data_IF_964938792524
#
_entry.id   IF_964938792524
#
_cell.length_a   1.000
_cell.length_b   1.000
_cell.length_c   1.000
_cell.angle_alpha   90.00
_cell.angle_beta   90.00
_cell.angle_gamma   90.00
#
_symmetry.space_group_name_H-M   'P 1'
#
loop_
_entity.id
_entity.type
_entity.pdbx_description
1 polymer ?
#
# COMPACT_ATOMS: atom_id res chain seq x y z
N UNK A 1 3.67 20.53 1.75
CA UNK A 1 4.30 19.57 0.33
C UNK A 1 3.42 18.27 -0.36
N UNK A 2 2.87 18.85 -1.07
CA UNK A 2 1.69 17.76 -2.13
C UNK A 2 2.87 17.05 -2.96
N UNK A 3 3.29 16.05 -2.22
CA UNK A 3 4.47 14.86 -3.56
C UNK A 3 3.28 14.24 -4.11
N UNK A 4 3.02 15.46 -5.44
CA UNK A 4 2.26 14.55 -6.54
C UNK A 4 3.23 13.45 -7.64
N UNK A 5 2.65 12.04 -7.22
CA UNK A 5 3.39 11.42 -7.57
C UNK A 5 2.42 10.56 -9.53
N UNK A 6 3.14 10.99 -10.08
CA UNK A 6 2.76 10.95 -11.23
C UNK A 6 2.11 9.91 -11.86
N UNK A 7 1.11 9.52 -12.44
CA UNK A 7 0.51 8.49 -13.45
C UNK A 7 1.59 8.20 -14.50
N UNK A 8 2.53 7.41 -14.81
CA UNK A 8 2.84 6.52 -15.30
C UNK A 8 1.96 5.58 -15.84
N UNK A 9 0.75 5.62 -16.61
CA UNK A 9 0.54 4.75 -17.39
C UNK A 9 1.43 3.58 -18.49
N UNK A 10 1.75 2.40 -18.22
CA UNK A 10 2.23 1.58 -18.93
C UNK A 10 1.26 0.65 -19.29
N UNK A 11 0.56 0.56 -20.05
CA UNK A 11 -0.18 -0.48 -21.00
C UNK A 11 0.61 -2.21 -20.86
N UNK A 12 0.33 -2.56 -19.68
CA UNK A 12 0.96 -3.81 -20.07
C UNK A 12 0.06 -4.88 -20.71
N UNK A 13 0.01 -5.30 -21.99
CA UNK A 13 -0.51 -6.39 -22.76
C UNK A 13 -0.97 -7.63 -21.74
N UNK A 14 -2.26 -8.05 -21.92
CA UNK A 14 -2.62 -9.69 -21.25
C UNK A 14 -1.67 -10.70 -21.42
N UNK A 15 -1.39 -11.12 -20.27
CA UNK A 15 -0.14 -11.97 -20.39
C UNK A 15 -1.55 -13.53 -20.46
N UNK A 16 -1.77 -13.99 -21.61
CA UNK A 16 -2.32 -15.20 -21.75
C UNK A 16 -0.54 -16.32 -22.56
N UNK A 17 -0.06 -16.85 -21.25
CA UNK A 17 0.66 -18.34 -21.47
C UNK A 17 1.91 -17.93 -20.55
N UNK A 18 1.18 -18.55 -19.38
CA UNK A 18 2.77 -18.72 -18.25
C UNK A 18 2.21 -19.95 -18.03
N UNK A 19 3.12 -21.28 -18.13
CA UNK A 19 3.13 -22.81 -18.01
C UNK A 19 3.53 -22.44 -16.29
N UNK A 20 2.84 -22.82 -15.39
CA UNK A 20 3.00 -23.02 -14.01
C UNK A 20 2.98 -23.97 -13.72
N UNK A 21 4.76 -23.98 -12.84
CA UNK A 21 5.50 -24.85 -12.41
C UNK A 21 5.61 -24.40 -10.84
N UNK A 22 5.08 -25.90 -10.06
CA UNK A 22 4.99 -25.28 -8.47
C UNK A 22 4.11 -24.64 -7.84
N UNK A 23 3.56 -25.10 -6.64
CA UNK A 23 2.73 -23.96 -5.69
C UNK A 23 3.36 -23.46 -4.59
N UNK A 24 3.95 -22.56 -5.10
CA UNK A 24 3.96 -21.38 -3.53
C UNK A 24 2.74 -20.45 -4.33
N UNK A 25 1.58 -20.88 -3.44
CA UNK A 25 1.17 -19.12 -3.42
C UNK A 25 1.86 -18.14 -3.16
N UNK A 26 1.84 -17.15 -4.48
CA UNK A 26 2.40 -15.76 -4.47
C UNK A 26 1.52 -14.79 -4.29
N UNK A 27 1.33 -14.82 -2.60
CA UNK A 27 0.34 -13.56 -2.55
C UNK A 27 1.57 -11.78 -2.80
N UNK A 28 1.16 -12.03 -4.08
CA UNK A 28 1.98 -10.76 -4.05
C UNK A 28 1.50 -9.82 -5.76
N UNK A 29 0.35 -9.37 -5.84
CA UNK A 29 -0.33 -9.02 -7.16
C UNK A 29 0.26 -8.17 -8.26
N UNK A 30 2.02 -7.71 -7.53
CA UNK A 30 2.52 -6.79 -8.42
C UNK A 30 3.82 -7.29 -8.99
N UNK A 31 4.14 -8.58 -8.63
CA UNK A 31 5.59 -8.79 -9.10
C UNK A 31 6.35 -8.53 -8.42
N UNK A 32 6.41 -8.39 -7.02
CA UNK A 32 7.59 -7.61 -6.14
C UNK A 32 8.61 -8.37 -5.69
N UNK A 33 8.34 -9.99 -6.35
CA UNK A 33 9.46 -10.68 -6.27
C UNK A 33 10.84 -10.45 -7.00
N UNK A 34 10.03 -10.11 -7.89
CA UNK A 34 11.30 -9.50 -9.63
C UNK A 34 11.87 -8.48 -9.27
N UNK A 35 11.17 -7.53 -8.81
CA UNK A 35 11.67 -6.19 -8.23
C UNK A 35 12.96 -6.07 -7.55
N UNK A 36 13.28 -7.12 -6.96
CA UNK A 36 14.62 -7.26 -5.84
C UNK A 36 16.12 -7.51 -6.71
N UNK A 37 15.85 -8.59 -7.35
CA UNK A 37 16.78 -9.00 -8.54
C UNK A 37 16.84 -7.60 -9.90
N UNK A 38 15.86 -7.30 -10.10
CA UNK A 38 15.95 -6.18 -11.43
C UNK A 38 16.68 -5.20 -10.58
N UNK A 39 16.23 -4.21 -9.47
CA UNK A 39 16.49 -3.26 -8.39
C UNK A 39 18.52 -3.77 -8.54
N UNK A 40 18.47 -5.13 -8.15
CA UNK A 40 19.81 -5.30 -7.81
C UNK A 40 21.22 -5.50 -9.19
N UNK A 41 20.57 -5.94 -10.62
CA UNK A 41 21.00 -5.96 -11.66
C UNK A 41 21.46 -4.47 -12.23
N UNK A 42 20.36 -3.43 -12.70
CA UNK A 42 20.26 -2.12 -12.59
C UNK A 42 21.09 -1.20 -12.06
N UNK A 43 21.08 -1.37 -10.15
CA UNK A 43 21.23 -0.53 -9.75
C UNK A 43 22.97 -1.05 -9.22
N UNK A 44 23.35 -2.29 -9.50
CA UNK A 44 24.59 -2.97 -9.27
C UNK A 44 24.74 -2.81 -7.77
N UNK A 45 23.96 -2.45 -7.32
CA UNK A 45 24.22 -2.34 -5.22
C UNK A 45 24.93 -3.31 -4.91
N UNK A 46 25.78 -3.56 -3.97
CA UNK A 46 26.58 -5.18 -3.63
C UNK A 46 25.90 -4.94 -2.15
N UNK A 47 25.03 -4.70 -1.51
CA UNK A 47 24.11 -5.38 -0.30
C UNK A 47 24.29 -7.13 -0.20
N UNK A 48 24.33 -7.90 1.39
CA UNK A 48 24.20 -8.75 1.46
C UNK A 48 23.09 -9.52 0.43
N UNK A 49 21.92 -8.87 0.37
CA UNK A 49 20.80 -9.38 -0.46
C UNK A 49 21.10 -8.93 -1.81
N UNK A 50 21.89 -8.09 -2.50
CA UNK A 50 21.81 -8.07 -3.71
C UNK A 50 23.01 -9.27 -4.45
N UNK A 51 23.89 -9.41 -3.47
CA UNK A 51 24.83 -10.51 -3.61
C UNK A 51 24.14 -11.80 -3.98
N UNK A 52 23.38 -12.41 -3.60
CA UNK A 52 22.40 -13.74 -3.66
C UNK A 52 21.92 -13.87 -5.16
N UNK A 53 21.90 -12.80 -6.04
CA UNK A 53 21.13 -12.72 -6.69
C UNK A 53 22.45 -13.00 -8.47
N UNK A 54 23.32 -12.87 -7.63
CA UNK A 54 24.87 -12.74 -8.78
C UNK A 54 24.82 -11.59 -9.64
N UNK A 55 23.78 -10.65 -9.90
CA UNK A 55 23.54 -9.76 -11.03
C UNK A 55 24.75 -8.64 -11.21
N UNK A 56 24.68 -8.02 -12.60
CA UNK A 56 25.16 -6.33 -12.25
C UNK A 56 26.51 -7.13 -12.83
N UNK A 57 27.21 -8.25 -13.87
CA UNK A 57 28.25 -8.17 -14.42
C UNK A 57 28.25 -7.85 -15.57
N UNK A 58 27.71 -6.58 -16.09
CA UNK A 58 27.21 -6.57 -17.79
C UNK A 58 27.99 -5.25 -17.97
N UNK A 59 28.35 -4.72 -19.22
CA UNK A 59 28.78 -3.53 -19.22
C UNK A 59 28.00 -2.10 -19.62
N UNK A 60 27.36 -1.97 -19.01
CA UNK A 60 26.92 -0.52 -18.47
C UNK A 60 26.85 0.24 -17.36
N UNK A 61 26.65 1.17 -16.81
CA UNK A 61 26.28 2.55 -15.63
C UNK A 61 25.51 1.88 -15.04
N UNK A 62 25.67 1.94 -13.65
CA UNK A 62 24.16 1.38 -12.70
C UNK A 62 23.08 2.55 -12.57
N UNK A 63 22.05 2.03 -13.23
CA UNK A 63 20.95 3.32 -12.71
C UNK A 63 20.71 3.55 -11.31
N UNK A 64 21.29 4.52 -10.48
CA UNK A 64 20.99 4.61 -9.53
C UNK A 64 21.10 6.27 -9.23
N UNK A 65 20.06 6.11 -8.68
CA UNK A 65 20.35 7.91 -8.53
C UNK A 65 21.75 8.47 -7.33
N UNK A 66 22.10 9.66 -7.45
CA UNK A 66 23.68 10.01 -6.96
C UNK A 66 23.17 10.49 -5.52
N UNK A 67 23.68 9.93 -4.22
CA UNK A 67 23.33 10.95 -3.39
C UNK A 67 23.49 12.33 -3.51
N UNK A 68 22.22 13.20 -3.10
CA UNK A 68 22.18 14.41 -3.01
C UNK A 68 22.67 14.62 -1.52
N UNK A 69 22.62 16.25 -1.39
CA UNK A 69 23.04 16.68 0.22
C UNK A 69 21.94 16.55 1.41
N UNK A 70 20.61 15.79 1.46
CA UNK A 70 19.08 15.24 1.64
C UNK A 70 19.34 13.78 2.08
N UNK A 71 20.07 13.04 1.16
CA UNK A 71 20.34 11.63 1.11
C UNK A 71 21.08 11.60 3.25
N UNK A 72 19.74 10.73 3.64
CA UNK A 72 20.15 10.14 5.20
C UNK A 72 20.40 11.42 5.94
N UNK A 73 19.76 12.90 5.77
CA UNK A 73 19.35 13.51 6.48
C UNK A 73 18.26 13.59 7.12
N UNK A 74 17.15 13.42 8.23
CA UNK A 74 15.97 14.29 8.66
C UNK A 74 15.54 14.99 8.22
N UNK A 75 14.65 15.51 7.32
CA UNK A 75 14.00 16.70 7.22
C UNK A 75 14.12 17.24 8.46
N UNK A 76 13.59 18.61 8.70
CA UNK A 76 13.12 19.43 9.66
C UNK A 76 11.72 20.46 9.01
N UNK A 77 10.86 20.43 10.21
CA UNK A 77 9.40 20.84 10.20
C UNK A 77 9.55 22.65 10.29
N UNK A 78 9.11 23.30 8.98
CA UNK A 78 9.88 24.67 9.75
C UNK A 78 8.82 25.08 10.60
N UNK A 79 9.30 26.11 11.00
CA UNK A 79 8.17 26.98 12.97
C UNK A 79 6.95 27.26 12.48
N UNK A 80 6.61 27.64 11.05
CA UNK A 80 5.07 27.64 10.42
C UNK A 80 4.18 26.62 9.84
N UNK A 81 4.78 25.55 9.82
CA UNK A 81 4.60 24.19 9.25
C UNK A 81 4.10 23.69 10.60
N UNK A 82 3.05 22.42 9.93
CA UNK A 82 2.77 21.28 10.82
C UNK A 82 3.00 19.57 9.87
N UNK A 83 3.23 18.62 10.04
CA UNK A 83 3.26 17.44 9.33
C UNK A 83 2.33 16.84 10.02
N UNK A 84 1.42 15.99 9.42
CA UNK A 84 0.44 15.36 9.47
C UNK A 84 0.81 14.02 8.85
N UNK A 85 1.21 13.00 9.35
CA UNK A 85 1.13 10.86 8.59
C UNK A 85 0.05 10.59 9.53
N UNK A 86 -0.94 10.09 7.97
CA UNK A 86 -1.79 9.00 8.05
C UNK A 86 -1.04 7.43 8.22
N UNK A 87 -1.72 6.29 8.69
CA UNK A 87 -1.31 4.90 8.85
C UNK A 87 -2.20 4.29 8.98
N UNK A 88 -2.16 2.98 8.61
CA UNK A 88 -2.97 1.44 8.86
C UNK A 88 -1.97 0.78 9.33
N UNK A 89 -2.42 -0.05 10.00
CA UNK A 89 -2.13 -1.42 10.74
C UNK A 89 -1.85 -2.49 9.81
N UNK A 90 -2.94 -2.68 9.28
CA UNK A 90 -3.12 -3.86 8.12
C UNK A 90 -2.44 -3.27 6.97
N UNK A 91 -2.02 -2.27 6.79
CA UNK A 91 -0.80 -1.98 5.58
C UNK A 91 0.19 -2.38 5.08
N UNK A 92 -0.44 -3.47 4.17
CA UNK A 92 0.71 -4.64 4.23
C UNK A 92 1.93 -3.75 2.99
N UNK A 93 1.95 -2.28 2.13
CA UNK A 93 2.66 -2.03 1.40
C UNK A 93 3.62 -1.05 2.25
N UNK A 94 3.29 -0.05 2.66
CA UNK A 94 3.76 0.71 3.13
C UNK A 94 3.71 0.76 4.95
N UNK A 95 4.11 -0.35 5.79
CA UNK A 95 3.82 -0.57 7.13
C UNK A 95 3.90 0.64 7.99
N UNK A 96 2.89 -0.11 9.29
CA UNK A 96 3.08 1.53 10.33
C UNK A 96 4.78 1.59 10.65
N UNK A 97 4.97 0.56 11.11
CA UNK A 97 6.59 0.68 11.66
C UNK A 97 7.08 1.88 10.60
N UNK A 98 7.29 1.83 9.40
CA UNK A 98 8.02 2.75 9.16
C UNK A 98 6.77 3.99 9.24
N UNK A 99 5.79 4.50 9.43
CA UNK A 99 5.15 5.78 9.29
C UNK A 99 6.12 5.76 11.27
N UNK A 100 5.91 5.30 12.12
CA UNK A 100 6.77 5.70 13.30
C UNK A 100 8.01 6.04 13.28
N UNK A 101 8.54 5.30 12.57
CA UNK A 101 10.33 6.00 12.17
C UNK A 101 10.62 7.26 11.50
N UNK A 102 9.49 7.38 10.44
CA UNK A 102 9.06 8.31 9.70
C UNK A 102 8.87 9.84 10.28
N UNK A 103 8.16 9.76 11.76
CA UNK A 103 7.46 11.05 12.42
C UNK A 103 8.60 10.55 13.47
N UNK A 104 9.22 9.68 14.12
CA UNK A 104 10.46 9.89 15.08
C UNK A 104 11.98 10.66 13.93
N UNK A 105 11.94 10.26 13.05
CA UNK A 105 13.55 10.96 12.58
C UNK A 105 13.39 12.34 12.05
N UNK A 106 11.05 13.07 11.74
CA UNK A 106 11.23 14.20 11.69
C UNK A 106 11.47 15.12 12.43
N UNK A 107 12.65 16.38 12.66
CA UNK A 107 12.66 17.04 13.44
C UNK A 107 11.82 18.21 13.62
N UNK A 108 11.64 18.64 15.25
CA UNK A 108 10.40 19.52 15.11
C UNK A 108 9.36 18.71 16.04
N UNK A 109 8.41 19.34 16.74
CA UNK A 109 7.46 18.62 18.12
C UNK A 109 5.72 18.62 16.79
N UNK A 110 5.98 19.43 16.26
CA UNK A 110 4.47 19.96 15.45
C UNK A 110 4.42 18.97 14.36
N UNK A 111 4.03 17.67 14.97
CA UNK A 111 3.19 16.61 14.11
C UNK A 111 2.89 15.71 14.86
N UNK A 112 1.87 14.88 14.21
CA UNK A 112 1.19 13.83 14.46
C UNK A 112 0.94 12.82 13.69
N UNK A 113 0.50 11.40 14.30
CA UNK A 113 0.50 10.26 13.26
C UNK A 113 -1.19 9.82 13.54
N UNK A 114 -1.87 9.60 12.70
CA UNK A 114 -3.05 9.26 12.73
C UNK A 114 -3.36 8.08 12.25
N UNK A 115 -3.72 6.66 13.37
CA UNK A 115 -3.43 5.61 13.26
C UNK A 115 -5.04 5.06 13.03
N UNK A 116 -4.76 4.08 12.09
CA UNK A 116 -6.30 3.23 11.83
C UNK A 116 -5.81 1.94 12.02
N UNK A 117 -6.61 1.61 12.67
CA UNK A 117 -6.16 0.00 13.13
C UNK A 117 -6.53 -1.10 12.08
N UNK A 118 -7.56 -0.58 11.51
CA UNK A 118 -8.12 -1.91 10.58
C UNK A 118 -8.22 -1.56 9.46
N UNK A 119 -7.35 -0.80 8.46
CA UNK A 119 -7.26 -0.07 7.07
C UNK A 119 -6.29 -0.62 6.37
N UNK A 120 -6.66 -0.58 5.10
CA UNK A 120 -5.57 -1.16 4.03
C UNK A 120 -4.46 0.08 3.88
N UNK A 121 -3.77 -0.35 2.45
CA UNK A 121 -2.66 0.72 1.78
C UNK A 121 -3.76 2.38 1.60
N UNK A 122 -2.85 2.96 1.59
CA UNK A 122 -3.66 4.72 1.14
C UNK A 122 -5.08 4.62 2.11
N UNK A 123 -5.16 5.82 3.60
CA UNK A 123 -5.59 5.67 3.92
C UNK A 123 -6.63 6.89 4.17
N UNK A 124 -6.37 7.56 2.53
CA UNK A 124 -7.18 8.21 2.65
C UNK A 124 -8.37 7.90 1.52
N UNK A 125 -8.82 6.42 0.77
CA UNK A 125 -9.23 6.15 0.25
C UNK A 125 -9.72 4.50 1.34
N UNK A 126 -8.58 3.82 1.81
CA UNK A 126 -9.12 2.38 2.66
C UNK A 126 -9.80 2.61 3.79
N UNK A 127 -10.24 3.82 4.32
CA UNK A 127 -10.79 4.17 5.79
C UNK A 127 -12.52 4.34 5.86
N UNK A 128 -13.42 3.67 4.64
CA UNK A 128 -14.41 4.06 4.74
C UNK A 128 -15.30 3.56 5.94
N UNK A 129 -16.40 4.26 6.53
CA UNK A 129 -17.04 4.83 7.70
C UNK A 129 -18.13 3.58 7.52
N UNK A 130 -19.04 3.25 6.40
CA UNK A 130 -19.62 2.15 6.00
C UNK A 130 -19.04 0.77 5.35
N UNK A 131 -18.64 -0.26 5.96
CA UNK A 131 -18.38 -1.07 4.95
C UNK A 131 -18.94 -1.67 4.04
N UNK A 132 -18.24 -1.83 2.99
CA UNK A 132 -19.16 -2.41 1.76
C UNK A 132 -20.12 -1.42 0.98
N UNK A 133 -20.05 -0.38 1.41
CA UNK A 133 -20.73 0.95 0.74
C UNK A 133 -19.64 1.45 0.00
N UNK A 134 -19.68 2.17 -1.61
CA UNK A 134 -18.78 2.66 -2.05
C UNK A 134 -18.48 4.17 -1.81
N UNK A 135 -20.38 4.17 -1.54
CA UNK A 135 -20.63 6.11 -0.89
C UNK A 135 -19.90 6.63 0.50
N UNK A 136 -19.95 5.47 1.08
CA UNK A 136 -19.39 5.74 2.37
C UNK A 136 -18.44 6.96 2.27
N UNK A 137 -18.46 7.64 3.67
CA UNK A 137 -17.71 9.05 3.90
C UNK A 137 -16.26 8.05 4.39
N UNK A 138 -15.30 8.50 4.00
CA UNK A 138 -13.54 7.98 4.29
C UNK A 138 -13.46 8.68 5.24
N UNK A 139 -12.62 8.37 6.40
CA UNK A 139 -12.42 9.06 7.84
C UNK A 139 -11.61 9.09 7.62
N UNK A 140 -10.30 8.99 6.34
CA UNK A 140 -9.02 9.71 6.16
C UNK A 140 -9.27 10.73 5.42
N UNK A 141 -10.22 10.20 4.59
CA UNK A 141 -10.05 12.07 3.71
C UNK A 141 -11.16 13.30 5.04
N UNK A 142 -11.74 12.73 5.35
CA UNK A 142 -11.91 13.29 6.74
C UNK A 142 -11.25 14.29 7.68
N UNK A 143 -10.11 13.66 8.47
CA UNK A 143 -9.48 13.99 8.86
C UNK A 143 -8.27 15.12 7.83
N UNK A 144 -8.07 14.43 6.54
CA UNK A 144 -7.35 14.89 6.00
C UNK A 144 -7.47 16.78 5.48
N UNK A 145 -9.36 16.79 5.68
CA UNK A 145 -9.97 17.96 4.86
C UNK A 145 -10.01 18.75 6.17
N UNK A 146 -10.15 18.56 7.83
CA UNK A 146 -10.32 19.03 8.83
C UNK A 146 -8.91 20.01 8.94
N UNK A 147 -8.11 19.03 8.83
CA UNK A 147 -6.57 19.33 8.66
C UNK A 147 -6.15 20.93 7.56
N UNK A 148 -6.89 20.60 6.60
CA UNK A 148 -6.80 21.86 5.82
C UNK A 148 -7.30 23.07 6.08
N UNK A 149 -8.75 22.77 6.96
CA UNK A 149 -9.25 23.73 6.80
C UNK A 149 -8.93 24.23 7.66
N UNK A 150 -8.31 24.03 8.90
CA UNK A 150 -7.66 24.32 10.49
C UNK A 150 -6.37 24.80 10.13
N UNK A 151 -5.79 25.18 8.76
CA UNK A 151 -4.80 25.76 8.41
C UNK A 151 -3.23 25.30 9.04
N UNK A 152 -3.59 23.37 8.78
CA UNK A 152 -2.29 22.56 9.28
C UNK A 152 -2.50 22.65 11.07
N UNK A 153 -3.54 23.31 11.22
CA UNK A 153 -3.29 22.90 13.24
C UNK A 153 -4.01 21.74 13.83
N UNK A 154 -2.46 20.72 14.06
CA UNK A 154 -3.24 19.79 14.29
C UNK A 154 -3.62 19.50 15.63
N UNK A 155 -3.97 20.73 16.47
CA UNK A 155 -4.66 20.51 17.91
C UNK A 155 -6.72 20.86 17.99
N UNK A 156 -6.75 21.28 16.48
CA UNK A 156 -8.00 21.79 15.99
C UNK A 156 -8.60 20.61 15.24
N UNK A 157 -7.94 19.82 14.71
CA UNK A 157 -8.24 18.86 13.65
C UNK A 157 -9.11 18.11 14.22
N UNK A 158 -10.35 17.62 13.80
CA UNK A 158 -11.45 16.75 14.01
C UNK A 158 -11.07 15.58 13.73
N UNK A 159 -10.78 14.36 14.24
CA UNK A 159 -10.49 13.03 14.75
C UNK A 159 -11.46 12.22 15.40
N UNK A 160 -12.67 12.65 15.24
CA UNK A 160 -13.51 11.63 15.56
C UNK A 160 -14.32 10.74 14.99
N UNK A 161 -14.27 10.61 13.34
CA UNK A 161 -14.66 9.64 12.99
C UNK A 161 -13.49 8.12 13.14
N UNK A 162 -12.62 8.78 13.74
CA UNK A 162 -11.25 7.51 14.01
C UNK A 162 -11.86 6.39 15.03
N UNK A 163 -12.71 6.83 15.79
CA UNK A 163 -13.59 6.01 16.75
C UNK A 163 -14.37 5.42 16.19
N UNK A 164 -15.02 5.87 15.06
CA UNK A 164 -16.35 5.71 14.66
C UNK A 164 -15.70 4.47 13.64
N UNK A 165 -14.68 4.40 12.99
CA UNK A 165 -14.47 3.32 12.44
C UNK A 165 -14.67 1.73 12.76
N UNK A 166 -15.46 1.25 11.55
CA UNK A 166 -16.35 -0.22 11.75
C UNK A 166 -15.03 -1.02 12.19
N UNK A 167 -15.34 -2.09 13.54
CA UNK A 167 -14.10 -3.21 13.73
C UNK A 167 -14.10 -3.81 12.55
N UNK A 168 -13.14 -4.33 12.90
CA UNK A 168 -12.52 -5.58 11.46
C UNK A 168 -13.39 -6.36 11.44
N UNK A 169 -13.66 -6.87 10.27
CA UNK A 169 -14.61 -8.56 9.95
C UNK A 169 -14.08 -9.22 8.76
N UNK A 170 -13.93 -10.18 9.33
CA UNK A 170 -13.44 -11.13 8.09
C UNK A 170 -14.92 -11.96 7.12
N UNK A 171 -16.16 -11.47 7.46
CA UNK A 171 -16.74 -11.47 6.65
C UNK A 171 -17.25 -11.44 5.38
N UNK A 172 -16.76 -12.25 4.08
CA UNK A 172 -16.72 -11.70 3.08
C UNK A 172 -18.18 -11.71 2.53
N UNK A 173 -18.51 -11.13 1.73
CA UNK A 173 -20.00 -11.22 0.99
C UNK A 173 -20.30 -12.33 0.32
N UNK A 174 -21.18 -13.16 -0.05
CA UNK A 174 -21.15 -14.05 -1.03
C UNK A 174 -20.97 -14.01 -2.63
N UNK A 175 -21.28 -12.81 -2.87
CA UNK A 175 -20.93 -12.30 -4.38
C UNK A 175 -19.30 -12.09 -4.65
N UNK A 176 -18.67 -11.50 -3.32
CA UNK A 176 -16.94 -11.24 -4.11
C UNK A 176 -16.36 -12.49 -3.43
N UNK A 177 -17.30 -13.74 -2.19
CA UNK A 177 -16.87 -15.41 -2.31
C UNK A 177 -16.29 -15.80 -3.74
N UNK A 178 -17.47 -15.77 -4.29
CA UNK A 178 -18.10 -16.59 -4.72
C UNK A 178 -17.34 -16.24 -6.54
N UNK A 179 -17.30 -14.57 -6.78
CA UNK A 179 -16.74 -13.97 -7.76
C UNK A 179 -15.21 -14.12 -7.73
N UNK A 180 -14.57 -13.70 -6.56
CA UNK A 180 -13.48 -14.60 -6.66
C UNK A 180 -12.67 -15.42 -6.04
N UNK A 181 -13.25 -16.07 -5.15
CA UNK A 181 -12.60 -16.90 -4.74
C UNK A 181 -13.41 -18.62 -5.20
N UNK A 182 -13.96 -18.22 -5.93
CA UNK A 182 -14.82 -19.31 -6.24
C UNK A 182 -15.41 -20.80 -5.38
N UNK A 183 -15.44 -20.18 -4.34
CA UNK A 183 -15.97 -21.44 -2.91
C UNK A 183 -17.09 -20.70 -2.62
N UNK A 184 -17.98 -21.24 -1.70
CA UNK A 184 -18.90 -21.20 -0.50
C UNK A 184 -18.24 -21.24 0.99
N UNK A 185 -16.86 -21.24 1.07
CA UNK A 185 -16.48 -20.81 2.66
C UNK A 185 -15.19 -20.74 2.08
N UNK A 186 -14.20 -19.34 2.21
CA UNK A 186 -13.21 -18.64 2.14
C UNK A 186 -11.52 -19.69 3.16
N UNK A 187 -12.37 -19.55 3.85
CA UNK A 187 -11.34 -20.78 5.26
C UNK A 187 -11.64 -22.23 5.23
N UNK A 188 -12.53 -22.78 4.23
CA UNK A 188 -12.66 -24.52 4.14
C UNK A 188 -11.55 -25.09 3.42
N UNK A 189 -10.62 -24.15 2.26
CA UNK A 189 -10.13 -24.47 1.23
C UNK A 189 -10.24 -25.39 0.19
N UNK A 190 -12.01 -25.18 0.22
CA UNK A 190 -12.67 -26.19 -1.08
C UNK A 190 -13.18 -25.04 -2.19
N UNK A 191 -12.44 -25.75 -3.37
CA UNK A 191 -13.32 -24.96 -4.85
C UNK A 191 -14.60 -25.22 -5.14
N UNK A 192 -15.42 -24.38 -5.92
CA UNK A 192 -16.39 -25.11 -5.84
C UNK A 192 -16.83 -24.44 -7.79
N UNK A 193 -16.56 -25.82 -8.75
CA UNK A 193 -16.36 -25.76 -10.03
C UNK A 193 -17.24 -24.99 -10.72
N UNK A 194 -18.93 -25.37 -9.91
CA UNK A 194 -19.61 -25.05 -10.70
C UNK A 194 -19.89 -22.88 -10.51
N UNK A 195 -19.07 -22.80 -9.71
CA UNK A 195 -19.32 -21.27 -9.73
C UNK A 195 -18.34 -20.60 -10.48
N UNK A 196 -17.42 -21.28 -11.19
CA UNK A 196 -16.91 -20.67 -12.12
C UNK A 196 -17.11 -20.72 -13.51
N UNK A 197 -17.92 -21.50 -13.92
CA UNK A 197 -19.12 -21.28 -15.13
C UNK A 197 -20.31 -20.41 -14.76
N UNK A 198 -20.62 -19.74 -13.65
CA UNK A 198 -21.78 -18.75 -13.25
C UNK A 198 -21.31 -17.64 -13.66
N UNK A 199 -19.67 -17.19 -12.64
CA UNK A 199 -19.04 -15.90 -13.07
C UNK A 199 -18.08 -15.82 -14.00
N UNK A 200 -17.84 -16.50 -14.43
CA UNK A 200 -16.55 -16.29 -15.68
C UNK A 200 -16.63 -16.65 -16.51
N UNK A 201 -17.46 -17.70 -17.27
CA UNK A 201 -18.28 -17.86 -18.36
C UNK A 201 -17.37 -19.13 -18.93
N UNK A 202 -17.76 -19.84 -19.70
CA UNK A 202 -16.69 -20.49 -20.97
C UNK A 202 -16.23 -19.78 -21.75
N UNK A 203 -14.89 -19.97 -21.74
CA UNK A 203 -13.51 -19.60 -22.85
C UNK A 203 -14.04 -20.26 -24.14
N UNK A 204 -15.44 -19.20 -24.81
CA UNK A 204 -15.25 -20.32 -26.59
C UNK A 204 -14.50 -19.78 -27.06
#
# INVERSE_FOLDING_TARGET
>A
MIINQGTYQVEILSPAHYHVSKPHVLISNIGAYTLTELYCSYSKEKSKTCRQFKTGKYDANPIIYERDEYWNKSAVIPTQASALLLSAKLDGQTTHKYAELLLSALKGDNKELVTFEHAGHGTIHSTPLIPGDPESPICGMEVLVSYIKNGGNLKKMDKSCVKKMPVFNMTITTDYLNGYLLTDDAYDRVYNESLYYQYVGEIS
#
